data_IF_997037477197
#
_entry.id   IF_997037477197
#
_cell.length_a   1.000
_cell.length_b   1.000
_cell.length_c   1.000
_cell.angle_alpha   90.00
_cell.angle_beta   90.00
_cell.angle_gamma   90.00
#
_symmetry.space_group_name_H-M   'P 1'
#
loop_
_entity.id
_entity.type
_entity.pdbx_description
1 polymer ?
#
# COMPACT_ATOMS: atom_id res chain seq x y z
N UNK A 1 14.96 -47.48 51.02
CA UNK A 1 15.06 -45.91 51.55
C UNK A 1 15.44 -45.10 51.00
N UNK A 2 15.00 -44.15 50.88
CA UNK A 2 14.92 -43.01 49.80
C UNK A 2 16.25 -42.71 49.50
N UNK A 3 17.04 -42.05 48.30
CA UNK A 3 18.09 -41.39 48.51
C UNK A 3 18.15 -40.48 47.92
N UNK A 4 18.13 -39.20 48.83
CA UNK A 4 18.23 -38.13 48.81
C UNK A 4 19.45 -37.70 48.22
N UNK A 5 19.30 -37.09 46.70
CA UNK A 5 20.72 -36.17 46.38
C UNK A 5 20.36 -34.99 46.35
N UNK A 6 20.20 -33.99 46.75
CA UNK A 6 20.52 -32.19 46.39
C UNK A 6 21.56 -32.17 45.76
N UNK A 7 21.12 -31.72 44.42
CA UNK A 7 21.83 -30.91 43.59
C UNK A 7 21.61 -29.50 43.26
N UNK A 8 21.94 -28.90 44.13
CA UNK A 8 22.47 -27.71 44.15
C UNK A 8 23.05 -27.12 42.87
N UNK A 9 22.04 -26.27 41.83
CA UNK A 9 22.07 -25.95 40.85
C UNK A 9 21.88 -24.58 40.64
N UNK A 10 22.85 -23.77 40.58
CA UNK A 10 23.11 -21.86 40.76
C UNK A 10 22.54 -21.84 39.30
N UNK A 11 21.59 -21.60 38.68
CA UNK A 11 21.55 -20.63 37.40
C UNK A 11 21.42 -19.49 37.26
N UNK A 12 22.65 -18.98 37.40
CA UNK A 12 23.10 -17.74 37.19
C UNK A 12 22.59 -17.69 35.13
N UNK A 13 20.73 -17.21 35.53
CA UNK A 13 20.43 -17.05 34.27
C UNK A 13 21.14 -15.11 34.08
N UNK A 14 22.11 -15.10 33.29
CA UNK A 14 22.60 -13.81 32.19
C UNK A 14 21.64 -13.32 31.82
N UNK A 15 20.47 -12.25 32.38
CA UNK A 15 19.61 -11.64 31.76
C UNK A 15 20.29 -11.03 31.03
N UNK A 16 19.93 -11.21 29.77
CA UNK A 16 20.75 -10.92 28.26
C UNK A 16 19.50 -9.41 27.90
N UNK A 17 20.35 -8.56 28.50
CA UNK A 17 19.64 -6.96 28.53
C UNK A 17 19.52 -6.99 27.04
N UNK A 18 17.98 -6.66 26.15
CA UNK A 18 17.84 -6.81 24.57
C UNK A 18 18.08 -5.15 24.74
N UNK A 19 19.83 -4.69 24.63
CA UNK A 19 19.78 -3.30 23.98
C UNK A 19 19.34 -3.31 22.50
N UNK A 20 18.58 -2.45 22.52
CA UNK A 20 17.94 -1.99 21.17
C UNK A 20 19.50 -0.43 20.18
N UNK A 21 19.97 -1.06 19.17
CA UNK A 21 20.80 -0.35 18.34
C UNK A 21 20.40 1.41 18.18
N UNK A 22 20.94 1.99 18.47
CA UNK A 22 21.13 3.56 17.78
C UNK A 22 21.20 3.90 17.01
N UNK A 23 20.19 4.60 16.21
CA UNK A 23 20.99 5.01 14.92
C UNK A 23 21.07 6.69 14.94
N UNK A 24 22.03 7.51 14.05
CA UNK A 24 22.47 8.63 14.11
C UNK A 24 22.19 9.21 12.74
N UNK A 25 21.59 10.15 12.31
CA UNK A 25 21.36 10.56 11.00
C UNK A 25 22.18 12.28 11.41
N UNK A 26 22.44 12.71 10.11
CA UNK A 26 22.91 14.17 10.00
C UNK A 26 21.17 14.69 9.81
N UNK A 27 20.89 15.90 9.96
CA UNK A 27 19.75 16.47 10.05
C UNK A 27 19.71 17.23 8.64
N UNK A 28 20.88 17.57 7.81
CA UNK A 28 20.69 17.92 7.17
C UNK A 28 20.66 17.44 5.48
N UNK A 29 21.19 16.27 5.54
CA UNK A 29 21.47 15.27 4.41
C UNK A 29 20.89 13.82 5.05
N UNK A 30 20.58 13.55 6.25
CA UNK A 30 19.47 12.25 6.43
C UNK A 30 20.20 11.06 6.12
N UNK A 31 22.04 10.99 6.02
CA UNK A 31 23.02 10.11 6.04
C UNK A 31 23.14 9.57 7.21
N UNK A 32 23.21 8.10 7.22
CA UNK A 32 23.68 7.70 8.57
C UNK A 32 25.13 7.71 8.75
N UNK A 33 25.36 8.43 9.90
CA UNK A 33 26.85 9.28 10.30
C UNK A 33 26.98 7.67 11.26
N UNK A 34 26.36 7.44 12.56
CA UNK A 34 26.82 6.57 12.58
C UNK A 34 25.75 5.30 13.75
N UNK A 35 26.06 3.72 13.70
CA UNK A 35 25.30 2.73 14.47
C UNK A 35 26.26 2.52 15.93
N UNK A 36 25.08 2.52 16.88
CA UNK A 36 25.94 2.75 18.03
C UNK A 36 24.49 0.53 18.39
N UNK A 37 25.64 -0.32 19.31
CA UNK A 37 24.93 -1.26 19.72
C UNK A 37 24.24 -1.05 21.12
N UNK A 38 23.73 0.15 21.38
CA UNK A 38 23.00 -0.05 22.60
C UNK A 38 23.10 1.92 22.91
N UNK A 39 22.37 2.23 23.52
CA UNK A 39 21.94 3.77 23.93
C UNK A 39 23.62 3.67 25.11
N UNK A 40 23.69 3.11 25.80
CA UNK A 40 24.82 3.15 26.57
C UNK A 40 26.25 3.78 25.70
N UNK A 41 26.20 2.94 24.94
CA UNK A 41 27.53 3.42 23.80
C UNK A 41 27.32 4.13 23.02
N UNK A 42 25.96 4.83 22.77
CA UNK A 42 25.39 5.96 22.20
C UNK A 42 25.74 7.53 23.09
N UNK A 43 25.47 6.74 24.37
CA UNK A 43 25.64 8.15 25.32
C UNK A 43 27.33 8.28 25.87
N UNK A 44 27.91 7.28 25.84
CA UNK A 44 29.17 7.22 26.11
C UNK A 44 30.28 8.07 24.86
N UNK A 45 30.20 7.22 23.88
CA UNK A 45 30.64 8.35 22.57
C UNK A 45 30.22 9.58 22.21
N UNK A 46 29.29 9.72 22.50
CA UNK A 46 28.42 11.29 21.95
C UNK A 46 28.88 12.69 23.35
N UNK A 47 29.47 12.01 24.38
CA UNK A 47 28.95 12.15 25.72
C UNK A 47 28.08 13.10 26.14
N UNK A 48 26.97 12.32 25.33
CA UNK A 48 25.60 13.27 25.89
C UNK A 48 24.83 11.53 26.84
N UNK A 49 24.05 12.54 27.96
CA UNK A 49 22.96 11.55 29.06
C UNK A 49 22.02 10.61 28.22
N UNK A 50 22.28 9.60 28.32
CA UNK A 50 21.25 8.11 28.38
C UNK A 50 19.83 8.61 27.95
N UNK A 51 19.06 9.45 28.83
CA UNK A 51 17.90 9.76 29.08
C UNK A 51 17.75 10.84 28.34
N UNK A 52 19.13 11.75 27.68
CA UNK A 52 18.73 12.66 26.29
C UNK A 52 18.59 11.56 25.21
N UNK A 53 19.55 10.89 24.59
CA UNK A 53 19.27 9.84 23.37
C UNK A 53 18.10 9.04 23.58
N UNK A 54 17.14 8.93 24.86
CA UNK A 54 16.03 8.19 24.95
C UNK A 54 15.05 9.23 24.49
N UNK A 55 14.95 10.14 24.70
CA UNK A 55 13.92 11.40 24.82
C UNK A 55 14.16 11.92 23.34
N UNK A 56 15.24 11.87 22.48
CA UNK A 56 15.62 12.26 21.22
C UNK A 56 14.83 10.66 20.13
N UNK A 57 15.29 9.22 20.36
CA UNK A 57 15.11 8.25 19.79
C UNK A 57 13.39 8.13 20.04
N UNK A 58 12.63 8.51 20.83
CA UNK A 58 11.32 8.27 21.07
C UNK A 58 10.59 9.46 20.49
N UNK A 59 11.16 10.88 20.91
CA UNK A 59 10.23 11.93 20.53
C UNK A 59 10.72 12.89 19.41
N UNK A 60 11.80 12.22 18.68
CA UNK A 60 12.23 12.73 17.20
C UNK A 60 13.00 14.38 17.83
N UNK A 61 13.42 14.14 19.04
CA UNK A 61 14.20 15.36 19.07
C UNK A 61 15.53 15.60 18.18
N UNK A 62 16.01 16.00 17.92
CA UNK A 62 17.34 16.76 17.95
C UNK A 62 18.17 17.09 18.74
N UNK A 63 19.33 15.89 18.86
CA UNK A 63 20.63 16.31 19.78
C UNK A 63 21.61 16.99 19.18
N UNK A 64 21.97 18.03 19.34
CA UNK A 64 23.36 18.45 18.47
C UNK A 64 23.35 18.70 18.06
N UNK A 65 22.28 19.32 16.51
CA UNK A 65 21.55 18.97 15.11
C UNK A 65 21.64 17.68 14.43
N UNK A 66 21.74 16.56 15.46
CA UNK A 66 21.40 15.34 14.89
C UNK A 66 20.50 14.50 14.87
N UNK A 67 19.64 13.69 14.46
CA UNK A 67 18.72 13.16 14.44
C UNK A 67 19.13 11.49 15.35
N UNK A 68 17.94 10.64 16.02
CA UNK A 68 18.04 9.41 16.50
C UNK A 68 17.32 8.87 16.32
N UNK A 69 17.13 7.34 16.01
CA UNK A 69 16.21 6.33 15.98
C UNK A 69 16.50 5.35 16.72
N UNK A 70 16.09 4.06 16.87
CA UNK A 70 15.82 2.72 17.40
C UNK A 70 16.19 1.76 16.01
N UNK A 71 17.28 1.01 15.65
CA UNK A 71 17.13 -0.14 14.88
C UNK A 71 15.71 -1.40 15.18
N UNK A 72 15.02 -1.28 14.62
CA UNK A 72 13.79 -2.47 14.68
C UNK A 72 14.72 -3.47 15.25
N UNK A 73 14.25 -4.29 15.82
CA UNK A 73 14.36 -5.87 16.61
C UNK A 73 14.43 -6.42 15.73
N UNK A 74 14.44 -6.26 14.61
CA UNK A 74 14.27 -7.82 14.27
C UNK A 74 15.98 -8.00 13.39
N UNK A 75 16.73 -9.18 14.42
CA UNK A 75 18.38 -9.07 14.62
C UNK A 75 18.53 -10.60 13.82
N UNK A 76 17.95 -10.83 12.60
CA UNK A 76 18.44 -11.83 11.70
C UNK A 76 18.96 -10.92 10.45
N UNK A 77 18.55 -9.69 10.37
CA UNK A 77 18.82 -9.28 9.56
C UNK A 77 20.39 -8.57 9.14
N UNK A 78 20.70 -8.13 10.97
CA UNK A 78 21.87 -7.77 10.99
C UNK A 78 23.81 -8.91 10.91
N UNK A 79 23.30 -10.00 11.81
CA UNK A 79 24.31 -10.83 11.74
C UNK A 79 24.82 -11.05 10.19
N UNK A 80 23.59 -11.08 9.25
CA UNK A 80 23.60 -11.91 7.79
C UNK A 80 24.14 -10.37 6.65
N UNK A 81 24.76 -9.02 7.13
CA UNK A 81 25.51 -8.08 6.74
C UNK A 81 26.84 -8.37 6.92
N UNK A 82 27.46 -9.16 6.62
CA UNK A 82 28.87 -9.75 5.88
C UNK A 82 28.62 -8.11 4.94
N UNK A 83 29.95 -7.87 4.61
CA UNK A 83 30.64 -6.64 3.92
C UNK A 83 30.20 -6.43 2.68
N UNK A 84 29.55 -7.52 2.07
CA UNK A 84 28.71 -7.87 0.36
C UNK A 84 28.05 -6.63 -0.53
N UNK A 85 27.39 -5.94 1.08
CA UNK A 85 26.20 -5.10 0.03
C UNK A 85 26.06 -4.21 0.68
N UNK A 86 27.08 -3.24 0.46
CA UNK A 86 26.78 -2.03 1.03
C UNK A 86 26.69 -1.08 -0.48
N UNK A 87 25.76 -0.27 -0.72
CA UNK A 87 25.08 0.96 -1.34
C UNK A 87 25.96 1.73 -0.95
N UNK A 88 27.19 1.96 -1.17
CA UNK A 88 27.63 3.11 -0.84
C UNK A 88 27.35 4.54 -2.23
N UNK A 89 26.23 4.93 -1.69
CA UNK A 89 26.18 6.31 -2.90
C UNK A 89 27.09 7.42 -2.59
N UNK A 90 28.45 7.35 -3.41
CA UNK A 90 29.20 8.41 -3.66
C UNK A 90 28.69 9.26 -4.29
N UNK A 91 28.24 10.50 -3.92
CA UNK A 91 28.32 11.91 -4.86
C UNK A 91 29.53 13.03 -4.93
N UNK A 92 30.16 12.71 -6.10
CA UNK A 92 31.25 13.80 -5.95
C UNK A 92 30.46 15.02 -6.52
N UNK A 93 32.22 16.24 -6.18
CA UNK A 93 31.37 17.62 -6.35
C UNK A 93 31.23 18.17 -7.38
N UNK A 94 31.24 17.66 -8.84
CA UNK A 94 30.62 17.94 -9.62
C UNK A 94 29.48 17.75 -10.07
N UNK A 95 28.40 16.80 -9.41
CA UNK A 95 27.18 17.04 -9.87
C UNK A 95 26.43 15.18 -10.52
N UNK A 96 27.74 14.94 -10.86
CA UNK A 96 27.40 13.58 -11.47
C UNK A 96 27.49 12.52 -10.46
N UNK A 97 26.02 11.50 -10.26
CA UNK A 97 25.69 10.57 -9.82
C UNK A 97 26.57 9.37 -10.23
N UNK A 98 27.62 9.01 -10.08
CA UNK A 98 28.31 7.22 -10.56
C UNK A 98 27.55 6.21 -9.62
N UNK A 99 26.96 5.59 -10.09
CA UNK A 99 25.85 4.43 -10.04
C UNK A 99 27.06 3.28 -9.37
N UNK A 100 27.37 3.04 -8.33
CA UNK A 100 28.09 1.75 -7.89
C UNK A 100 26.19 0.97 -7.21
N UNK A 101 25.74 0.19 -8.33
CA UNK A 101 24.62 -0.54 -7.49
C UNK A 101 24.81 -1.64 -8.55
N UNK A 102 25.63 -2.95 -7.78
CA UNK A 102 25.24 -3.87 -8.54
C UNK A 102 24.10 -4.51 -7.78
N UNK A 103 22.94 -4.67 -8.71
CA UNK A 103 21.82 -5.41 -8.37
C UNK A 103 20.58 -5.36 -7.74
N UNK A 104 20.38 -3.46 -7.80
CA UNK A 104 18.74 -3.28 -7.53
C UNK A 104 18.49 -2.59 -8.62
N UNK A 105 16.77 -3.14 -9.61
CA UNK A 105 16.95 -2.75 -10.85
C UNK A 105 16.08 -0.96 -10.55
N UNK A 106 16.60 -0.62 -11.31
CA UNK A 106 16.14 0.54 -11.66
C UNK A 106 14.94 0.78 -11.71
N UNK A 107 14.00 0.53 -11.05
CA UNK A 107 12.44 0.67 -10.77
C UNK A 107 11.86 0.33 -9.19
N UNK A 108 13.12 0.18 -8.55
CA UNK A 108 13.18 0.50 -6.98
C UNK A 108 13.37 1.82 -6.00
N UNK A 109 14.33 2.73 -6.75
CA UNK A 109 14.52 3.87 -6.49
C UNK A 109 14.25 5.12 -7.38
N UNK A 110 13.64 5.83 -7.09
CA UNK A 110 13.09 7.48 -7.62
C UNK A 110 14.48 8.29 -6.94
N UNK A 111 15.54 8.71 -7.41
CA UNK A 111 16.44 9.47 -6.85
C UNK A 111 16.43 10.90 -7.89
N UNK A 112 15.60 11.89 -6.81
CA UNK A 112 15.65 13.31 -7.45
C UNK A 112 16.54 14.46 -6.85
N UNK A 113 16.80 15.32 -7.74
CA UNK A 113 17.42 15.85 -6.88
C UNK A 113 16.37 17.60 -6.74
N UNK A 114 16.29 18.12 -5.66
CA UNK A 114 15.14 18.98 -5.93
C UNK A 114 15.66 20.02 -4.99
N UNK A 115 15.82 21.30 -5.51
CA UNK A 115 16.81 22.38 -4.69
C UNK A 115 17.58 21.96 -3.73
N UNK A 116 18.89 21.91 -4.64
CA UNK A 116 20.03 21.22 -3.46
C UNK A 116 20.02 20.21 -2.65
N UNK A 117 18.93 19.38 -2.41
CA UNK A 117 18.48 18.49 -1.63
C UNK A 117 18.42 17.04 -2.65
N UNK A 118 18.99 15.96 -2.47
CA UNK A 118 19.06 14.60 -2.78
C UNK A 118 17.72 14.21 -2.06
N UNK A 119 16.82 13.82 -2.52
CA UNK A 119 15.69 12.90 -2.47
C UNK A 119 15.86 11.43 -2.85
N UNK A 120 15.65 10.74 -1.97
CA UNK A 120 16.17 9.11 -2.23
C UNK A 120 14.92 8.38 -1.51
N UNK A 121 13.68 8.35 -2.48
CA UNK A 121 12.76 7.44 -2.44
C UNK A 121 12.97 6.11 -2.49
N UNK A 122 12.81 4.82 -2.06
CA UNK A 122 12.85 3.80 -2.00
C UNK A 122 11.47 3.18 -2.19
N UNK A 123 11.08 2.63 -3.63
CA UNK A 123 10.04 2.02 -3.94
C UNK A 123 10.09 0.73 -3.82
N UNK A 124 10.01 0.20 -2.00
CA UNK A 124 9.38 -1.08 -2.30
C UNK A 124 8.11 -1.43 -3.37
N UNK A 125 8.04 -2.57 -4.05
CA UNK A 125 6.94 -3.31 -4.58
C UNK A 125 7.19 -3.99 -2.90
N UNK A 126 5.50 -3.33 -2.60
CA UNK A 126 4.72 -3.82 -1.29
C UNK A 126 5.55 -5.27 -1.32
N UNK A 127 5.90 -5.38 0.24
CA UNK A 127 5.60 -6.75 1.39
C UNK A 127 6.87 -6.48 2.63
N UNK A 128 6.92 -5.80 3.75
CA UNK A 128 7.73 -5.92 4.87
C UNK A 128 7.80 -6.92 5.44
N UNK A 129 8.10 -8.14 5.17
CA UNK A 129 8.30 -9.79 5.40
C UNK A 129 8.36 -11.01 3.82
N UNK A 130 7.94 -10.20 2.92
CA UNK A 130 8.02 -10.77 1.50
C UNK A 130 8.67 -10.27 0.42
N UNK A 131 9.80 -10.78 0.33
CA UNK A 131 10.56 -10.55 -1.15
C UNK A 131 10.58 -9.79 -1.85
N UNK A 132 11.25 -8.55 -2.27
CA UNK A 132 10.81 -7.71 -3.63
C UNK A 132 10.20 -8.80 -4.47
N UNK A 133 9.23 -8.76 -4.91
CA UNK A 133 8.03 -9.68 -5.65
C UNK A 133 8.84 -9.60 -7.02
N UNK A 134 9.32 -10.42 -7.09
CA UNK A 134 9.69 -10.90 -8.67
C UNK A 134 8.77 -10.50 -9.59
N UNK A 135 8.50 -9.54 -10.26
CA UNK A 135 8.43 -8.84 -11.43
C UNK A 135 7.74 -9.63 -12.68
N UNK A 136 8.82 -10.70 -12.86
CA UNK A 136 8.69 -12.12 -13.52
C UNK A 136 7.67 -12.97 -13.14
N UNK A 137 7.40 -12.79 -11.68
CA UNK A 137 6.76 -14.18 -11.59
C UNK A 137 5.28 -13.55 -10.74
N UNK A 138 5.40 -12.12 -10.02
CA UNK A 138 3.62 -11.34 -9.68
C UNK A 138 3.81 -10.25 -10.15
N UNK A 139 2.29 -9.56 -10.27
CA UNK A 139 1.93 -8.32 -10.32
C UNK A 139 1.59 -7.94 -9.36
N UNK A 140 1.90 -6.82 -8.94
CA UNK A 140 0.66 -6.14 -7.54
C UNK A 140 -0.02 -5.06 -7.79
N UNK A 141 -1.02 -5.15 -7.44
CA UNK A 141 -2.28 -3.76 -7.80
C UNK A 141 -2.55 -3.01 -6.54
N UNK A 142 -2.47 -2.09 -6.17
CA UNK A 142 -2.87 -1.17 -5.13
C UNK A 142 -4.10 -0.13 -5.71
N UNK A 143 -4.82 -0.20 -4.44
CA UNK A 143 -6.22 0.82 -5.06
C UNK A 143 -6.34 1.32 -3.93
N UNK A 144 -6.61 3.11 -3.77
CA UNK A 144 -6.63 3.53 -2.39
C UNK A 144 -8.50 4.38 -3.28
N UNK A 145 -9.04 3.66 -2.13
CA UNK A 145 -10.46 4.24 -2.50
C UNK A 145 -11.26 5.75 -1.57
N UNK A 146 -11.54 6.64 -1.88
CA UNK A 146 -12.54 7.63 -1.25
C UNK A 146 -13.82 8.13 -1.73
N UNK A 147 -14.64 6.84 -0.77
CA UNK A 147 -15.73 6.93 -0.78
C UNK A 147 -16.36 8.07 0.15
N UNK A 148 -15.55 8.82 1.16
CA UNK A 148 -16.22 9.49 1.94
C UNK A 148 -16.28 10.93 0.75
N UNK A 149 -17.33 11.32 0.83
CA UNK A 149 -18.11 11.67 -0.58
C UNK A 149 -17.70 13.48 -0.61
N UNK A 150 -17.29 13.79 -1.70
CA UNK A 150 -16.87 15.43 -1.39
C UNK A 150 -18.07 15.84 -2.56
N UNK A 151 -19.11 17.12 -1.93
CA UNK A 151 -18.16 17.74 -0.91
C UNK A 151 -18.66 16.71 0.43
N UNK A 152 -17.76 16.89 1.77
CA UNK A 152 -17.68 16.02 2.68
C UNK A 152 -19.55 16.78 3.17
N UNK A 153 -19.60 15.92 4.14
CA UNK A 153 -20.82 16.26 5.08
C UNK A 153 -20.74 17.36 6.07
N UNK A 154 -21.98 18.29 5.93
CA UNK A 154 -21.89 19.70 6.64
C UNK A 154 -23.01 19.72 7.03
N UNK A 155 -23.32 20.64 8.09
CA UNK A 155 -24.45 20.71 8.87
C UNK A 155 -25.53 21.70 7.69
N UNK A 156 -24.79 22.76 6.88
CA UNK A 156 -25.57 23.64 6.17
C UNK A 156 -25.44 23.12 4.93
N UNK A 157 -25.36 22.06 4.33
CA UNK A 157 -25.09 21.25 3.11
C UNK A 157 -26.45 20.44 2.90
N UNK A 158 -27.75 20.89 1.89
CA UNK A 158 -28.84 20.36 1.81
C UNK A 158 -28.40 18.61 1.42
N UNK A 159 -29.41 18.32 1.95
CA UNK A 159 -29.47 16.62 2.18
C UNK A 159 -30.21 16.00 0.68
N UNK A 160 -29.07 15.31 -0.24
CA UNK A 160 -29.49 15.03 -1.57
C UNK A 160 -28.54 16.08 -2.32
N UNK A 161 -27.78 16.76 -2.00
CA UNK A 161 -26.83 17.22 -3.18
C UNK A 161 -25.98 16.40 -3.51
N UNK A 162 -25.37 16.47 -4.63
CA UNK A 162 -24.84 15.44 -5.47
C UNK A 162 -23.54 15.24 -4.62
N UNK A 163 -23.11 13.87 -4.60
CA UNK A 163 -21.75 13.88 -4.60
C UNK A 163 -20.64 13.03 -5.46
N UNK A 164 -19.58 13.04 -4.94
CA UNK A 164 -18.84 12.49 -5.97
C UNK A 164 -17.87 11.70 -4.76
N UNK A 165 -17.17 10.38 -5.76
CA UNK A 165 -15.99 9.60 -5.32
C UNK A 165 -15.44 9.44 -6.08
N UNK A 166 -13.75 9.36 -5.36
CA UNK A 166 -12.59 9.10 -6.20
C UNK A 166 -11.75 7.42 -5.72
N UNK A 167 -10.98 7.17 -6.78
CA UNK A 167 -10.22 6.15 -6.32
C UNK A 167 -8.85 6.28 -7.41
N UNK A 168 -7.66 6.10 -6.41
CA UNK A 168 -6.27 5.94 -7.64
C UNK A 168 -6.24 4.48 -7.29
N UNK A 169 -5.55 4.06 -8.40
CA UNK A 169 -5.17 2.85 -8.99
C UNK A 169 -3.56 2.40 -8.99
N UNK A 170 -2.73 2.04 -8.56
CA UNK A 170 -1.35 1.74 -9.00
C UNK A 170 -0.92 0.56 -9.25
N UNK A 171 -0.47 0.40 -10.39
CA UNK A 171 0.67 -1.08 -10.99
C UNK A 171 1.59 -0.35 -10.87
N UNK A 172 2.59 -0.88 -10.08
CA UNK A 172 3.98 -0.62 -9.68
C UNK A 172 5.02 -1.01 -10.88
N UNK A 173 4.79 -2.25 -11.42
CA UNK A 173 5.03 -3.46 -12.48
C UNK A 173 5.08 -2.83 -14.07
N UNK A 174 4.55 -2.43 -14.33
CA UNK A 174 4.17 -1.89 -15.37
C UNK A 174 4.88 -0.89 -16.21
N UNK A 175 5.56 -2.00 -17.56
CA UNK A 175 6.38 -0.68 -18.52
C UNK A 175 5.20 -0.08 -19.50
N UNK A 176 6.32 1.22 -20.30
CA UNK A 176 5.79 1.89 -20.66
C UNK A 176 5.13 1.86 -22.15
N UNK A 177 5.01 0.80 -22.35
CA UNK A 177 4.70 -0.22 -23.57
C UNK A 177 3.10 -0.50 -23.08
N UNK A 178 3.06 -1.53 -21.70
CA UNK A 178 1.72 -1.76 -21.36
C UNK A 178 0.97 -0.52 -20.63
N UNK A 179 1.41 1.04 -20.58
CA UNK A 179 0.88 1.97 -20.40
C UNK A 179 -0.12 2.72 -21.33
N UNK A 180 0.53 2.45 -22.16
CA UNK A 180 -0.59 2.91 -23.57
C UNK A 180 -1.90 1.59 -23.39
N UNK A 181 -1.51 0.60 -22.89
CA UNK A 181 -2.54 -0.32 -22.96
C UNK A 181 -3.57 -0.01 -21.92
N UNK A 182 -2.88 0.47 -20.30
CA UNK A 182 -4.08 0.53 -19.69
C UNK A 182 -4.86 1.35 -19.49
N UNK A 183 -4.18 2.58 -20.53
CA UNK A 183 -5.03 3.90 -21.00
C UNK A 183 -5.75 3.60 -21.83
N UNK A 184 -6.19 2.76 -23.04
CA UNK A 184 -7.44 2.17 -23.38
C UNK A 184 -7.95 1.37 -22.30
N UNK A 185 -7.59 0.55 -22.12
CA UNK A 185 -8.74 -0.44 -20.60
C UNK A 185 -9.32 0.63 -19.85
N UNK A 186 -8.29 1.39 -18.94
CA UNK A 186 -8.96 2.49 -17.95
C UNK A 186 -10.20 3.23 -19.08
N UNK A 187 -10.02 3.97 -19.83
CA UNK A 187 -11.07 4.70 -20.50
C UNK A 187 -12.44 4.11 -21.11
N UNK A 188 -12.69 2.66 -21.01
CA UNK A 188 -13.20 2.00 -21.56
C UNK A 188 -14.44 0.73 -19.57
N UNK A 189 -13.48 1.53 -19.13
CA UNK A 189 -14.00 0.88 -18.10
C UNK A 189 -14.89 1.99 -16.32
N UNK A 190 -15.36 1.52 -15.39
CA UNK A 190 -15.76 2.31 -14.61
C UNK A 190 -15.38 4.03 -13.71
N UNK A 191 -16.74 4.97 -14.30
CA UNK A 191 -16.54 5.94 -14.13
C UNK A 191 -15.72 6.58 -14.91
N UNK A 192 -14.96 7.80 -14.80
CA UNK A 192 -14.50 8.86 -15.19
C UNK A 192 -12.76 8.67 -15.15
N UNK A 193 -12.09 8.53 -16.34
CA UNK A 193 -10.30 9.00 -15.97
C UNK A 193 -10.79 10.33 -15.35
N UNK A 194 -9.42 10.67 -14.50
CA UNK A 194 -9.06 12.06 -15.13
C UNK A 194 -7.68 12.04 -15.78
N UNK A 195 -7.65 13.31 -16.34
CA UNK A 195 -7.04 13.75 -17.39
C UNK A 195 -5.18 13.79 -17.20
N UNK A 196 -4.39 13.19 -17.98
CA UNK A 196 -2.83 13.13 -18.06
C UNK A 196 -2.88 14.73 -17.69
N UNK A 197 -3.01 15.71 -16.55
CA UNK A 197 -2.46 17.03 -16.33
C UNK A 197 -1.66 16.63 -14.62
N UNK A 198 -1.38 17.98 -14.83
CA UNK A 198 -0.99 17.93 -13.19
C UNK A 198 -1.87 17.85 -11.85
N UNK A 199 -1.60 16.72 -11.08
CA UNK A 199 -2.37 15.95 -10.22
C UNK A 199 -3.05 14.98 -10.98
N UNK A 200 -3.65 14.84 -12.25
CA UNK A 200 -4.53 14.13 -12.79
C UNK A 200 -3.39 12.90 -13.28
N UNK A 201 -3.91 11.75 -13.81
CA UNK A 201 -3.89 9.98 -14.53
C UNK A 201 -2.69 10.41 -14.68
N UNK A 202 -1.50 9.32 -14.10
CA UNK A 202 -0.27 9.27 -15.24
C UNK A 202 0.12 7.78 -15.41
N UNK A 203 -0.07 7.75 -17.05
CA UNK A 203 -0.09 6.22 -16.97
C UNK A 203 1.40 5.34 -17.33
N UNK A 204 2.28 6.54 -17.66
CA UNK A 204 3.86 6.45 -17.68
C UNK A 204 4.31 6.08 -16.22
N UNK A 205 3.37 6.26 -14.86
CA UNK A 205 3.81 5.77 -13.71
C UNK A 205 3.01 4.94 -13.14
N UNK A 206 2.13 4.34 -14.57
CA UNK A 206 1.29 3.64 -14.07
C UNK A 206 -0.14 3.90 -12.65
N UNK A 207 -0.05 4.89 -12.76
CA UNK A 207 -1.48 5.64 -11.99
C UNK A 207 -2.48 5.83 -12.09
N UNK A 208 -3.43 5.63 -12.35
CA UNK A 208 -5.13 5.55 -12.83
C UNK A 208 -5.70 6.49 -11.85
N UNK A 209 -6.59 7.69 -12.07
CA UNK A 209 -7.13 8.25 -11.08
C UNK A 209 -8.28 8.28 -11.53
N UNK A 210 -9.55 7.67 -11.04
CA UNK A 210 -11.12 7.87 -11.54
C UNK A 210 -11.88 8.56 -10.64
N UNK A 211 -12.43 9.08 -11.03
CA UNK A 211 -13.76 10.04 -10.55
C UNK A 211 -15.38 9.28 -10.75
N UNK A 212 -16.37 9.21 -9.73
CA UNK A 212 -17.71 8.95 -10.19
C UNK A 212 -18.78 9.25 -9.51
N UNK A 213 -19.90 9.51 -10.15
CA UNK A 213 -20.62 10.15 -9.44
C UNK A 213 -21.85 9.28 -8.45
N UNK A 214 -22.20 9.85 -7.14
CA UNK A 214 -23.37 9.20 -6.92
C UNK A 214 -24.60 9.27 -6.61
N UNK A 215 -25.63 8.30 -7.11
CA UNK A 215 -26.69 8.56 -7.12
C UNK A 215 -27.27 8.04 -5.46
N UNK A 216 -28.26 8.59 -5.03
CA UNK A 216 -28.24 8.01 -3.33
C UNK A 216 -27.12 8.03 -2.26
N UNK A 217 -26.41 9.28 -2.03
CA UNK A 217 -25.62 9.10 -1.21
C UNK A 217 -25.47 8.73 0.20
N UNK A 218 -25.15 7.74 0.74
CA UNK A 218 -24.83 7.52 2.33
C UNK A 218 -23.52 7.26 2.82
N UNK A 219 -23.04 7.70 3.32
CA UNK A 219 -21.38 6.75 3.63
C UNK A 219 -20.79 5.81 3.47
N UNK A 220 -21.58 4.98 4.51
CA UNK A 220 -21.22 3.54 4.04
C UNK A 220 -21.79 2.87 2.85
N UNK A 221 -22.67 3.35 1.99
CA UNK A 221 -22.58 3.11 0.72
C UNK A 221 -21.84 3.53 -0.13
N UNK A 222 -21.91 4.73 0.12
CA UNK A 222 -20.34 5.45 -1.14
C UNK A 222 -19.16 4.64 -0.81
N UNK A 223 -19.38 4.06 0.40
CA UNK A 223 -17.57 3.69 0.39
C UNK A 223 -17.54 2.21 -0.32
N UNK A 224 -18.90 0.94 0.36
CA UNK A 224 -18.53 0.24 -0.55
C UNK A 224 -18.90 0.07 -2.03
N UNK A 225 -19.14 1.20 -2.94
CA UNK A 225 -19.76 1.71 -4.00
C UNK A 225 -17.95 1.92 -4.74
N UNK A 226 -17.37 2.56 -3.77
CA UNK A 226 -15.86 2.93 -4.41
C UNK A 226 -15.16 1.64 -4.29
N UNK A 227 -15.30 0.49 -3.13
CA UNK A 227 -14.49 -0.81 -3.59
C UNK A 227 -15.10 -1.23 -4.96
N UNK A 228 -16.04 -1.42 -5.24
CA UNK A 228 -16.87 -2.30 -6.11
C UNK A 228 -16.06 -1.70 -7.58
N UNK A 229 -16.45 0.05 -7.59
CA UNK A 229 -15.79 0.86 -8.94
C UNK A 229 -14.27 0.50 -8.78
N UNK A 230 -13.28 0.39 -7.98
CA UNK A 230 -11.79 -0.02 -7.95
C UNK A 230 -11.97 -1.50 -8.30
N UNK A 231 -12.57 -2.53 -8.05
CA UNK A 231 -12.39 -3.79 -8.49
C UNK A 231 -13.13 -4.50 -9.95
N UNK A 232 -14.06 -3.72 -10.67
CA UNK A 232 -14.22 -2.94 -11.94
C UNK A 232 -13.41 -2.87 -12.90
N UNK A 233 -12.24 -1.53 -12.49
CA UNK A 233 -11.46 -1.18 -12.96
C UNK A 233 -10.70 -2.13 -12.93
N UNK A 234 -10.24 -2.16 -12.19
CA UNK A 234 -8.90 -3.74 -12.34
C UNK A 234 -9.38 -4.76 -12.87
N UNK A 235 -10.77 -5.46 -12.85
CA UNK A 235 -11.00 -6.53 -13.56
C UNK A 235 -10.92 -6.26 -15.19
N UNK A 236 -11.23 -4.92 -15.41
CA UNK A 236 -11.53 -4.63 -17.18
C UNK A 236 -9.60 -4.27 -17.43
N UNK A 237 -9.07 -3.90 -16.49
CA UNK A 237 -7.61 -3.95 -17.18
C UNK A 237 -7.10 -4.96 -16.96
N UNK A 238 -7.38 -5.91 -16.11
CA UNK A 238 -6.84 -7.90 -16.21
C UNK A 238 -7.04 -8.77 -17.26
N UNK A 239 -8.39 -7.98 -17.52
CA UNK A 239 -8.87 -8.97 -19.61
C UNK A 239 -8.57 -8.31 -20.14
N UNK A 240 -8.15 -6.66 -20.07
CA UNK A 240 -7.10 -6.38 -21.56
C UNK A 240 -5.63 -6.65 -21.51
N UNK A 241 -5.11 -6.97 -20.18
CA UNK A 241 -3.91 -7.39 -20.29
C UNK A 241 -3.72 -8.83 -20.80
N UNK A 242 -4.90 -9.71 -20.45
CA UNK A 242 -4.70 -10.93 -21.06
C UNK A 242 -4.79 -10.84 -22.42
N UNK A 243 -5.61 -10.51 -22.88
CA UNK A 243 -5.95 -10.34 -24.30
C UNK A 243 -4.81 -10.17 -25.32
N UNK A 244 -3.59 -9.55 -24.65
CA UNK A 244 -2.30 -9.31 -24.99
C UNK A 244 -1.24 -10.31 -25.44
N UNK A 245 -1.43 -11.63 -24.58
CA UNK A 245 -0.72 -12.64 -24.42
C UNK A 245 0.78 -12.50 -23.42
N UNK A 246 0.76 -11.38 -22.77
CA UNK A 246 1.62 -10.45 -21.82
C UNK A 246 2.54 -11.80 -21.04
N UNK A 247 1.69 -13.00 -20.85
CA UNK A 247 2.03 -14.02 -19.66
C UNK A 247 1.59 -13.98 -18.46
N UNK A 248 0.02 -13.10 -18.32
CA UNK A 248 -0.36 -12.70 -17.19
C UNK A 248 -0.56 -13.97 -16.32
N UNK A 249 -1.09 -15.03 -17.28
CA UNK A 249 -2.03 -16.18 -16.98
C UNK A 249 -0.85 -16.95 -16.05
N UNK A 250 0.49 -16.70 -16.16
CA UNK A 250 1.53 -17.64 -15.53
C UNK A 250 2.47 -16.87 -13.95
N UNK A 251 1.80 -15.26 -13.78
CA UNK A 251 2.09 -14.58 -12.59
C UNK A 251 1.07 -14.39 -11.81
N UNK A 252 1.54 -14.45 -10.65
CA UNK A 252 0.84 -14.44 -9.50
C UNK A 252 0.09 -13.04 -9.56
N UNK A 253 -1.09 -12.35 -8.81
CA UNK A 253 -1.98 -11.39 -9.19
C UNK A 253 -1.99 -10.98 -7.95
N UNK A 254 -1.46 -9.99 -6.97
CA UNK A 254 -1.68 -9.24 -6.20
C UNK A 254 -2.78 -8.14 -6.00
N UNK A 255 -4.10 -7.75 -5.10
CA UNK A 255 -4.44 -7.06 -5.50
C UNK A 255 -4.93 -6.56 -3.82
N UNK A 256 -4.21 -5.34 -3.48
CA UNK A 256 -4.90 -4.39 -2.38
C UNK A 256 -5.14 -3.47 -2.59
N UNK A 257 -6.78 -3.74 -2.02
CA UNK A 257 -8.19 -2.34 -2.23
C UNK A 257 -7.93 -1.79 -0.28
N UNK A 258 -7.28 -0.60 -0.48
CA UNK A 258 -7.40 0.64 0.85
C UNK A 258 -8.21 1.42 0.79
N UNK A 259 -9.32 1.26 2.40
CA UNK A 259 -10.65 2.38 2.24
C UNK A 259 -10.37 2.63 3.55
N UNK A 260 -10.67 4.04 3.53
CA UNK A 260 -10.65 4.97 4.89
C UNK A 260 -11.91 4.68 5.89
N UNK A 261 -12.66 3.57 5.45
CA UNK A 261 -13.72 3.58 6.02
C UNK A 261 -14.10 2.60 6.97
N UNK A 262 -13.71 2.57 8.01
CA UNK A 262 -13.82 1.15 9.07
C UNK A 262 -15.12 0.65 8.88
N UNK A 263 -16.17 1.48 8.20
CA UNK A 263 -17.22 0.30 8.34
C UNK A 263 -17.29 -0.55 6.74
N UNK A 264 -16.35 -0.04 5.67
CA UNK A 264 -16.38 -0.84 4.51
C UNK A 264 -15.59 -1.93 4.86
N UNK A 265 -14.13 -1.61 5.76
CA UNK A 265 -12.95 -2.59 5.86
C UNK A 265 -13.48 -3.25 6.64
N UNK A 266 -14.40 -3.41 7.81
CA UNK A 266 -14.89 -4.13 8.92
C UNK A 266 -15.64 -5.54 7.86
N UNK A 267 -16.32 -4.97 6.65
CA UNK A 267 -17.06 -5.84 6.46
C UNK A 267 -16.39 -6.96 5.04
N UNK A 268 -15.22 -6.30 4.57
CA UNK A 268 -14.46 -6.57 3.66
C UNK A 268 -13.29 -7.60 3.88
N UNK A 269 -12.76 -7.09 5.32
CA UNK A 269 -11.86 -7.70 5.57
C UNK A 269 -11.13 -8.98 5.52
N UNK A 270 -12.73 -9.89 5.68
CA UNK A 270 -12.50 -11.90 5.34
C UNK A 270 -13.09 -12.11 4.45
N UNK A 271 -11.82 -12.00 3.34
CA UNK A 271 -12.11 -12.92 2.20
C UNK A 271 -12.34 -13.90 2.09
N UNK A 272 -12.32 -14.55 2.94
CA UNK A 272 -13.14 -16.30 2.79
C UNK A 272 -14.68 -16.11 2.98
N UNK A 273 -15.38 -15.04 3.93
CA UNK A 273 -16.82 -14.69 3.70
C UNK A 273 -17.28 -14.00 2.20
N UNK A 274 -16.39 -12.75 1.83
CA UNK A 274 -16.63 -12.25 0.84
C UNK A 274 -16.71 -13.62 -0.81
N UNK A 275 -15.95 -14.36 -0.37
CA UNK A 275 -16.00 -15.35 -1.75
C UNK A 275 -17.85 -16.40 -1.55
N UNK A 276 -17.07 -16.97 -0.54
CA UNK A 276 -18.81 -17.49 0.29
C UNK A 276 -19.68 -16.61 -0.45
N UNK A 277 -19.94 -15.29 -0.35
CA UNK A 277 -20.82 -14.20 -0.63
C UNK A 277 -20.78 -14.56 -1.77
N UNK A 278 -19.73 -14.27 -2.79
CA UNK A 278 -19.80 -13.99 -4.49
C UNK A 278 -19.95 -15.64 -4.84
N UNK A 279 -20.17 -16.76 -4.31
CA UNK A 279 -20.73 -17.62 -4.65
C UNK A 279 -22.07 -18.15 -5.34
N UNK A 280 -22.98 -17.49 -4.48
CA UNK A 280 -24.50 -17.02 -4.44
C UNK A 280 -24.39 -16.85 -6.19
N UNK A 281 -25.62 -17.89 -6.70
CA UNK A 281 -25.52 -17.48 -8.40
C UNK A 281 -26.90 -16.50 -8.33
N UNK A 282 -27.36 -15.72 -7.60
CA UNK A 282 -28.62 -14.54 -7.78
C UNK A 282 -28.26 -13.94 -6.11
N UNK A 283 -28.80 -12.63 -6.65
CA UNK A 283 -29.11 -11.75 -5.40
C UNK A 283 -30.13 -12.53 -4.41
N UNK A 284 -30.89 -13.13 -4.63
CA UNK A 284 -32.13 -13.91 -3.67
C UNK A 284 -31.27 -14.66 -2.87
N UNK A 285 -29.98 -15.93 -3.55
CA UNK A 285 -29.50 -16.53 -2.73
C UNK A 285 -28.77 -15.94 -1.96
N UNK A 286 -28.34 -14.77 -1.83
CA UNK A 286 -27.06 -14.49 -1.06
C UNK A 286 -27.75 -14.04 0.52
N UNK A 287 -27.08 -14.35 1.15
CA UNK A 287 -27.04 -14.49 2.53
C UNK A 287 -25.57 -13.96 3.01
N UNK A 288 -26.27 -12.84 3.87
CA UNK A 288 -25.21 -12.16 4.53
C UNK A 288 -25.12 -12.78 6.02
N UNK A 289 -23.84 -13.37 6.27
CA UNK A 289 -23.37 -14.06 7.35
C UNK A 289 -21.80 -13.27 7.75
N UNK A 290 -21.72 -12.17 7.35
CA UNK A 290 -20.27 -11.54 8.39
C UNK A 290 -20.69 -10.75 9.40
N UNK A 291 -20.18 -10.16 10.07
CA UNK A 291 -19.88 -9.59 11.52
C UNK A 291 -20.77 -7.86 11.13
N UNK A 292 -21.71 -7.78 11.78
CA UNK A 292 -22.48 -6.55 12.09
C UNK A 292 -23.67 -6.95 12.03
N UNK A 293 -25.03 -5.66 11.91
CA UNK A 293 -26.35 -5.84 11.52
C UNK A 293 -26.32 -5.92 10.39
N UNK A 294 -27.64 -6.94 9.83
CA UNK A 294 -27.88 -7.33 8.57
C UNK A 294 -28.56 -6.05 7.75
N UNK A 295 -29.19 -5.75 8.44
CA UNK A 295 -29.56 -4.16 7.63
C UNK A 295 -28.80 -3.31 7.04
N UNK A 296 -27.58 -2.70 7.79
CA UNK A 296 -26.46 -1.84 7.44
C UNK A 296 -25.95 -2.82 6.35
N UNK A 297 -25.64 -3.82 5.42
CA UNK A 297 -24.75 -4.77 5.16
C UNK A 297 -24.88 -4.36 3.56
N UNK A 298 -25.82 -3.81 3.50
CA UNK A 298 -25.78 -3.08 2.10
C UNK A 298 -25.89 -4.15 1.10
N UNK A 299 -26.87 -5.12 0.92
CA UNK A 299 -26.17 -6.48 -0.11
C UNK A 299 -26.79 -5.72 -1.57
N UNK A 300 -27.70 -5.11 -2.22
CA UNK A 300 -27.33 -4.68 -3.10
C UNK A 300 -26.34 -3.95 -3.53
N UNK A 301 -25.25 -3.90 -2.68
CA UNK A 301 -24.01 -3.76 -3.48
C UNK A 301 -23.16 -4.52 -2.76
N UNK A 302 -22.99 -4.98 -1.96
CA UNK A 302 -22.20 -6.30 -1.23
C UNK A 302 -21.79 -7.06 -2.28
N UNK A 303 -23.20 -7.89 -2.98
CA UNK A 303 -23.20 -9.18 -4.17
C UNK A 303 -22.70 -8.75 -4.93
N UNK A 304 -22.79 -7.66 -5.69
CA UNK A 304 -22.06 -7.49 -6.89
C UNK A 304 -20.69 -7.32 -6.72
N UNK A 305 -20.12 -6.67 -5.90
CA UNK A 305 -18.93 -6.95 -5.42
C UNK A 305 -18.37 -7.83 -4.97
N UNK A 306 -18.65 -8.70 -4.25
CA UNK A 306 -18.33 -9.88 -4.13
C UNK A 306 -18.02 -11.18 -5.00
N UNK A 307 -19.39 -11.01 -6.47
CA UNK A 307 -19.17 -11.72 -7.41
C UNK A 307 -18.28 -11.36 -8.07
N UNK A 308 -17.74 -10.06 -8.34
CA UNK A 308 -16.47 -9.74 -9.09
C UNK A 308 -15.52 -10.30 -7.94
N UNK A 309 -15.07 -10.31 -6.98
CA UNK A 309 -14.32 -11.18 -6.55
C UNK A 309 -14.20 -12.70 -6.49
N UNK A 310 -15.20 -13.19 -6.38
CA UNK A 310 -15.15 -14.61 -6.75
C UNK A 310 -14.65 -15.15 -7.96
N UNK A 311 -15.11 -14.01 -9.17
CA UNK A 311 -15.17 -14.16 -10.19
C UNK A 311 -13.56 -14.14 -10.56
N UNK A 312 -13.18 -12.87 -10.11
CA UNK A 312 -11.32 -13.24 -10.24
C UNK A 312 -10.67 -14.07 -10.01
N UNK A 313 -11.05 -14.33 -8.04
CA UNK A 313 -10.28 -15.04 -7.57
C UNK A 313 -10.13 -16.38 -7.93
N UNK A 314 -11.34 -16.97 -8.55
CA UNK A 314 -11.70 -18.25 -9.61
C UNK A 314 -11.32 -18.44 -11.32
N UNK A 315 -10.79 -17.27 -11.55
CA UNK A 315 -10.72 -17.43 -12.68
C UNK A 315 -11.93 -17.78 -13.91
N UNK A 316 -13.05 -17.65 -13.33
CA UNK A 316 -14.48 -17.39 -13.95
C UNK A 316 -15.01 -15.89 -14.15
N UNK A 317 -13.78 -15.54 -15.20
CA UNK A 317 -13.95 -14.19 -15.66
C UNK A 317 -14.03 -14.21 -17.04
N UNK A 318 -14.82 -13.48 -17.85
CA UNK A 318 -15.29 -13.52 -19.36
C UNK A 318 -15.04 -12.42 -20.14
N UNK A 319 -14.77 -12.48 -21.20
CA UNK A 319 -14.12 -11.21 -22.21
C UNK A 319 -15.40 -10.64 -22.83
N UNK A 320 -15.17 -9.62 -23.68
CA UNK A 320 -16.36 -8.77 -23.63
C UNK A 320 -17.31 -10.26 -25.02
N UNK A 321 -16.44 -10.86 -25.57
CA UNK A 321 -17.23 -12.18 -26.00
C UNK A 321 -18.30 -13.29 -25.39
N UNK A 322 -17.97 -12.96 -24.12
CA UNK A 322 -18.15 -13.57 -23.24
C UNK A 322 -17.30 -15.88 -22.76
N UNK A 323 -16.73 -15.15 -23.79
CA UNK A 323 -15.32 -16.39 -23.73
C UNK A 323 -14.85 -16.77 -21.92
N UNK A 324 -14.37 -17.66 -21.48
CA UNK A 324 -13.39 -17.32 -20.36
C UNK A 324 -11.92 -17.05 -20.43
N UNK A 325 -11.83 -16.17 -19.64
CA UNK A 325 -10.32 -15.41 -19.95
C UNK A 325 -9.47 -15.67 -18.52
N UNK A 326 -8.60 -16.43 -18.68
CA UNK A 326 -7.56 -16.86 -17.40
C UNK A 326 -6.76 -15.62 -17.16
N UNK A 327 -7.03 -15.02 -15.82
CA UNK A 327 -6.61 -14.06 -15.60
C UNK A 327 -5.36 -14.52 -14.09
N UNK A 328 -4.04 -14.18 -14.25
CA UNK A 328 -3.20 -15.05 -13.16
C UNK A 328 -3.08 -16.63 -13.38
N UNK A 329 -1.97 -16.81 -12.72
CA UNK A 329 -1.64 -17.97 -12.11
C UNK A 329 -2.38 -18.22 -10.75
N UNK A 330 -2.32 -17.37 -9.63
CA UNK A 330 -2.90 -17.40 -8.87
C UNK A 330 -2.98 -15.83 -8.33
N UNK A 331 -4.90 -15.77 -8.05
CA UNK A 331 -5.01 -14.05 -7.29
C UNK A 331 -5.60 -14.13 -5.97
N UNK A 332 -4.61 -13.17 -5.18
CA UNK A 332 -5.14 -12.80 -4.11
C UNK A 332 -5.85 -11.59 -3.93
N UNK A 333 -6.80 -11.21 -3.47
CA UNK A 333 -7.74 -9.92 -3.35
C UNK A 333 -7.51 -9.62 -1.43
N UNK A 334 -6.94 -8.59 -0.92
CA UNK A 334 -6.85 -8.24 0.49
C UNK A 334 -7.38 -6.70 0.62
N UNK A 335 -8.60 -6.74 1.10
CA UNK A 335 -9.39 -5.02 1.96
C UNK A 335 -8.04 -5.04 2.75
N UNK A 336 -7.79 -3.82 2.84
CA UNK A 336 -6.90 -2.73 4.24
C UNK A 336 -7.92 -1.81 4.73
N UNK A 337 -7.20 -1.35 6.27
CA UNK A 337 -7.73 -0.08 6.44
C UNK A 337 -6.32 1.01 6.00
N UNK A 338 -7.17 2.45 4.86
CA UNK A 338 -5.73 2.64 4.65
C UNK A 338 -4.68 2.88 5.96
N UNK A 339 -5.29 3.49 7.00
CA UNK A 339 -4.13 3.61 8.22
C UNK A 339 -3.35 2.16 8.45
N UNK A 340 -4.02 1.00 8.45
CA UNK A 340 -3.02 0.46 8.25
C UNK A 340 -1.53 0.26 7.77
N UNK A 341 -1.95 0.40 5.86
CA UNK A 341 -1.37 0.35 4.96
C UNK A 341 -0.45 1.93 4.98
N UNK A 342 -0.95 2.84 5.69
CA UNK A 342 -0.09 4.35 5.74
C UNK A 342 0.56 4.34 6.90
N UNK A 343 0.60 3.54 8.17
CA UNK A 343 1.57 3.09 9.13
C UNK A 343 2.51 2.51 9.21
N UNK A 344 3.02 1.71 8.37
CA UNK A 344 3.60 1.13 7.60
C UNK A 344 5.03 2.02 7.49
N UNK A 345 6.17 2.07 8.76
CA UNK A 345 7.17 3.14 8.55
C UNK A 345 8.16 3.47 7.31
N UNK A 346 8.03 2.62 6.48
CA UNK A 346 8.99 2.88 5.53
C UNK A 346 8.32 3.34 4.02
N UNK A 347 6.98 3.41 3.62
CA UNK A 347 6.39 3.75 2.86
C UNK A 347 5.64 4.95 2.62
N UNK A 348 5.46 5.02 3.67
CA UNK A 348 4.29 6.64 4.32
C UNK A 348 4.11 7.38 3.59
N UNK A 349 5.18 8.05 3.51
CA UNK A 349 4.96 9.24 2.07
C UNK A 349 4.24 9.48 0.82
N UNK A 350 5.00 8.09 -0.03
CA UNK A 350 4.82 8.02 -1.42
C UNK A 350 3.15 7.02 -1.39
N UNK A 351 2.70 6.54 -0.39
CA UNK A 351 1.61 6.07 -0.10
C UNK A 351 0.42 6.99 0.04
N UNK A 352 0.59 8.22 1.24
CA UNK A 352 0.00 8.66 1.69
C UNK A 352 -0.04 10.37 0.66
N UNK A 353 0.80 10.21 -0.55
CA UNK A 353 0.59 11.16 -1.78
C UNK A 353 -0.70 10.23 -2.70
N UNK A 354 -0.29 8.80 -2.62
CA UNK A 354 -1.13 8.09 -3.43
C UNK A 354 -2.90 8.07 -2.97
N UNK A 355 -2.74 8.20 -1.88
CA UNK A 355 -3.93 7.82 -1.08
C UNK A 355 -4.78 9.54 -0.74
N UNK A 356 -4.16 10.51 -0.55
CA UNK A 356 -4.47 11.84 -1.40
C UNK A 356 -5.25 12.17 -2.68
N UNK A 357 -4.56 11.58 -3.65
CA UNK A 357 -5.05 11.93 -5.22
C UNK A 357 -6.46 10.98 -5.32
N UNK A 358 -6.74 10.13 -4.28
CA UNK A 358 -7.98 9.52 -4.59
C UNK A 358 -9.30 10.61 -4.38
N UNK A 359 -9.08 11.51 -3.37
CA UNK A 359 -9.56 12.23 -2.98
C UNK A 359 -9.80 13.52 -3.74
N UNK A 360 -8.34 13.72 -4.70
CA UNK A 360 -8.24 14.86 -5.84
C UNK A 360 -9.50 14.49 -7.07
N UNK A 361 -9.13 13.50 -7.36
CA UNK A 361 -10.15 12.52 -8.24
C UNK A 361 -11.86 12.44 -7.55
N UNK A 362 -12.11 12.29 -6.79
CA UNK A 362 -13.41 12.88 -6.25
C UNK A 362 -13.85 14.11 -5.84
N UNK A 363 -12.82 15.28 -6.02
CA UNK A 363 -13.09 16.91 -6.36
C UNK A 363 -13.49 16.98 -7.72
N UNK A 364 -12.37 15.89 -8.13
CA UNK A 364 -12.33 16.75 -10.26
C UNK A 364 -13.72 16.16 -10.14
N UNK A 365 -13.95 15.22 -10.30
CA UNK A 365 -15.49 14.47 -10.80
C UNK A 365 -16.71 15.65 -10.21
N UNK A 366 -16.77 16.16 -8.57
CA UNK A 366 -17.91 16.78 -8.44
C UNK A 366 -17.84 18.17 -8.94
N UNK A 367 -16.77 18.75 -9.23
CA UNK A 367 -16.38 20.25 -10.04
C UNK A 367 -16.72 20.31 -11.57
N UNK A 368 -16.40 19.25 -12.12
CA UNK A 368 -16.92 18.77 -13.61
C UNK A 368 -18.17 18.72 -13.74
N UNK A 369 -19.33 18.24 -12.85
CA UNK A 369 -20.60 17.84 -12.91
C UNK A 369 -21.21 19.39 -12.52
N UNK A 370 -20.42 20.44 -11.99
CA UNK A 370 -21.12 21.41 -12.01
C UNK A 370 -21.12 22.66 -13.13
N UNK A 371 -19.76 22.34 -14.40
CA UNK A 371 -19.49 22.62 -15.54
C UNK A 371 -20.70 22.20 -16.27
#
# INVERSE_FOLDING_TARGET
KKFNANIDLANDSEKVCRCRPVVQFSKDTLEVINIFPSVEEAANQLEISKSSIYSACNQGRLLKGKAFTYAGNNTSSLNNMTIEGKAIISVNFTGKVNRIINNVPDNVLKIERLNDSLQIEKFYPYNEGQTIVDSNKAISIIAFVAGKTFPADDINLVRGTRKAGGMVIHFPQINEESAQKLKSAASTSFGMIMPEVENGSNFKNSVILVGFPFLRPSRNRCELYACHGALKVILQMLKCTSDLGEGIEQKDILIEICTESSYAWNLLKDTESILRWGSAETLKEFIFDGDGPKELANPDLLYPLSKIVYNIVTGNVKDKQGNKTKIGKRVKIKFSHSQEVLQSRVEGRYLTEINSRAKDAAIWQFNRLKQ
#
